data_IF_618989081558
#
_entry.id   IF_618989081558
#
_cell.length_a   1.000
_cell.length_b   1.000
_cell.length_c   1.000
_cell.angle_alpha   90.00
_cell.angle_beta   90.00
_cell.angle_gamma   90.00
#
_symmetry.space_group_name_H-M   'P 1'
#
loop_
_entity.id
_entity.type
_entity.pdbx_description
1 polymer ?
#
# COMPACT_ATOMS: atom_id res chain seq x y z
N UNK A 1 21.85 4.02 -9.64
CA UNK A 1 23.14 4.87 -9.67
C UNK A 1 23.36 5.66 -8.59
N UNK A 2 24.03 5.29 -7.69
CA UNK A 2 24.44 6.15 -6.37
C UNK A 2 23.56 6.05 -5.04
N UNK A 3 22.78 5.30 -4.50
CA UNK A 3 23.14 5.12 -2.98
C UNK A 3 23.89 5.93 -2.11
N UNK A 4 24.87 6.81 -2.54
CA UNK A 4 25.55 7.71 -1.72
C UNK A 4 24.87 8.86 -1.54
N UNK A 5 24.05 9.46 -2.26
CA UNK A 5 23.70 10.73 -2.34
C UNK A 5 22.30 11.05 -1.03
N UNK A 6 22.03 9.99 -1.13
CA UNK A 6 20.69 10.34 0.90
C UNK A 6 21.29 10.14 2.05
N UNK A 7 22.58 9.40 1.86
CA UNK A 7 23.62 9.65 2.94
C UNK A 7 24.16 10.86 3.67
N UNK A 8 23.86 11.68 2.87
CA UNK A 8 25.01 12.94 3.04
C UNK A 8 24.24 14.12 3.76
N UNK A 9 22.97 14.30 3.61
CA UNK A 9 21.84 15.53 3.86
C UNK A 9 22.04 15.62 5.13
N UNK A 10 22.34 14.54 6.07
CA UNK A 10 21.78 14.58 7.82
C UNK A 10 22.93 14.43 8.41
N UNK A 11 23.98 15.24 8.47
CA UNK A 11 24.93 15.92 9.55
C UNK A 11 24.88 17.07 9.27
N UNK A 12 24.33 18.09 9.49
CA UNK A 12 24.21 19.47 10.38
C UNK A 12 25.35 20.14 9.59
N UNK A 13 25.99 19.86 8.49
CA UNK A 13 27.06 20.40 7.98
C UNK A 13 26.92 20.19 6.27
N UNK A 14 25.71 21.22 5.40
CA UNK A 14 25.74 20.93 3.98
C UNK A 14 27.33 21.36 3.39
N UNK A 15 27.93 20.23 3.14
CA UNK A 15 29.04 20.07 2.09
C UNK A 15 28.00 19.79 1.09
N UNK A 16 27.27 21.05 0.16
CA UNK A 16 27.09 20.75 -1.52
C UNK A 16 28.09 20.06 -1.80
N UNK A 17 27.94 18.44 -2.02
CA UNK A 17 28.39 17.87 -2.88
C UNK A 17 27.69 17.93 -4.21
N UNK A 18 28.19 18.50 -5.50
CA UNK A 18 27.41 18.73 -6.53
C UNK A 18 27.10 17.44 -7.62
N UNK A 19 26.00 17.40 -7.39
CA UNK A 19 24.81 16.32 -8.32
C UNK A 19 25.41 16.16 -9.75
N UNK A 20 26.71 16.15 -9.80
CA UNK A 20 27.82 16.37 -10.59
C UNK A 20 27.96 14.89 -11.39
N UNK A 21 26.75 14.60 -11.86
CA UNK A 21 26.63 13.10 -12.66
C UNK A 21 26.09 13.37 -13.89
N UNK A 22 25.23 13.90 -13.94
CA UNK A 22 24.47 14.57 -15.90
C UNK A 22 24.93 16.04 -16.17
N UNK A 23 25.56 16.42 -15.74
CA UNK A 23 25.52 18.04 -16.39
C UNK A 23 26.99 18.32 -16.79
N UNK A 24 27.44 18.86 -18.11
CA UNK A 24 28.71 19.34 -17.81
C UNK A 24 29.30 20.17 -17.19
N UNK A 25 30.61 20.00 -16.94
CA UNK A 25 31.37 20.37 -15.92
C UNK A 25 31.13 22.14 -15.98
N UNK A 26 31.39 22.52 -15.17
CA UNK A 26 31.16 24.40 -14.56
C UNK A 26 30.60 25.51 -14.23
N UNK A 27 28.96 25.07 -13.77
CA UNK A 27 28.15 26.04 -13.48
C UNK A 27 28.10 25.35 -12.26
N UNK A 28 28.88 26.57 -11.04
CA UNK A 28 28.23 25.97 -9.72
C UNK A 28 26.85 26.30 -9.43
N UNK A 29 26.08 25.32 -8.94
CA UNK A 29 24.65 25.62 -8.51
C UNK A 29 24.64 26.64 -7.17
N UNK A 30 24.25 27.71 -7.43
CA UNK A 30 23.83 28.38 -6.58
C UNK A 30 22.60 28.04 -5.75
N UNK A 31 22.90 28.67 -4.11
CA UNK A 31 22.17 28.07 -3.06
C UNK A 31 21.74 29.24 -2.58
N UNK A 32 20.36 29.25 -2.76
CA UNK A 32 19.52 30.62 -2.23
C UNK A 32 19.17 30.44 -0.77
N UNK A 33 18.70 31.23 -0.11
CA UNK A 33 18.80 31.60 1.52
C UNK A 33 17.90 31.16 2.02
N UNK A 34 17.47 30.21 2.94
CA UNK A 34 16.05 29.73 3.12
C UNK A 34 15.05 30.58 3.34
N UNK A 35 15.18 31.84 4.16
CA UNK A 35 14.32 33.08 4.01
C UNK A 35 13.42 33.51 2.53
N UNK A 36 14.23 32.92 1.69
CA UNK A 36 13.65 33.16 0.19
C UNK A 36 12.54 31.86 -0.24
N UNK A 37 12.19 30.68 0.46
CA UNK A 37 11.17 30.30 0.60
C UNK A 37 9.86 30.51 1.92
N UNK A 38 9.05 30.98 1.20
CA UNK A 38 7.62 30.90 1.86
C UNK A 38 7.09 29.40 1.90
N UNK A 39 6.52 29.10 3.24
CA UNK A 39 5.27 28.48 3.16
C UNK A 39 4.12 28.16 3.81
N UNK A 40 2.92 28.36 2.85
CA UNK A 40 1.38 28.71 3.57
C UNK A 40 0.75 27.61 3.80
N UNK A 41 0.29 27.38 4.65
CA UNK A 41 -0.72 26.40 4.91
C UNK A 41 -1.59 26.66 3.92
N UNK A 42 -2.71 26.11 3.27
CA UNK A 42 -4.35 26.23 2.42
C UNK A 42 -5.26 26.75 3.68
N UNK A 43 -5.22 25.71 4.67
CA UNK A 43 -6.18 26.17 5.82
C UNK A 43 -4.72 26.91 6.65
N UNK A 44 -5.43 28.43 7.18
CA UNK A 44 -4.69 29.33 7.43
C UNK A 44 -4.86 29.14 8.85
N UNK A 45 -5.64 28.37 9.57
CA UNK A 45 -4.94 27.81 11.02
C UNK A 45 -3.80 27.11 11.15
N UNK A 46 -3.70 26.22 10.39
CA UNK A 46 -2.24 25.16 10.37
C UNK A 46 -1.47 26.33 9.91
N UNK A 47 -0.85 26.61 11.21
CA UNK A 47 0.92 26.84 10.77
C UNK A 47 2.17 25.85 10.99
N UNK A 48 1.93 24.22 11.02
CA UNK A 48 2.45 23.03 11.18
C UNK A 48 1.93 22.18 10.66
N UNK A 49 1.86 21.15 10.44
CA UNK A 49 2.21 19.80 9.80
C UNK A 49 1.39 19.03 10.86
N UNK A 50 0.71 17.93 11.08
CA UNK A 50 0.59 17.12 12.07
C UNK A 50 0.21 15.56 11.21
N UNK A 51 0.97 14.59 11.97
CA UNK A 51 1.23 13.31 11.93
C UNK A 51 0.49 12.55 11.72
N UNK A 52 0.34 11.68 10.59
CA UNK A 52 -1.02 10.80 9.80
C UNK A 52 -1.90 11.59 9.36
N UNK A 53 -1.67 12.85 8.62
CA UNK A 53 -2.72 13.22 7.71
C UNK A 53 -1.95 13.81 6.48
N UNK A 54 -3.21 14.01 5.29
CA UNK A 54 -2.88 15.09 4.34
C UNK A 54 -2.60 16.84 4.58
N UNK A 55 -2.05 17.19 4.11
CA UNK A 55 -1.63 18.56 3.97
C UNK A 55 -1.23 19.06 2.59
N UNK A 56 -2.44 20.43 2.82
CA UNK A 56 -2.17 20.32 1.28
C UNK A 56 -1.51 22.53 1.56
N UNK A 57 -0.46 22.78 0.78
CA UNK A 57 0.00 23.61 1.24
C UNK A 57 0.24 24.49 -0.17
N UNK A 58 1.13 25.74 0.14
CA UNK A 58 1.73 26.53 -0.92
C UNK A 58 2.74 26.75 -1.11
N UNK A 59 3.55 27.08 -2.18
CA UNK A 59 5.23 27.49 -1.66
C UNK A 59 5.03 28.93 -2.59
N UNK A 60 5.66 29.57 -2.19
CA UNK A 60 5.98 31.10 -2.56
C UNK A 60 7.54 31.50 -2.73
N UNK A 61 8.69 31.80 -3.56
CA UNK A 61 9.72 32.37 -3.52
C UNK A 61 9.66 33.54 -3.48
N UNK A 62 10.66 34.51 -2.28
CA UNK A 62 10.88 36.16 -2.44
C UNK A 62 12.04 36.45 -3.62
N UNK A 63 10.94 37.27 -4.37
CA UNK A 63 12.63 38.30 -4.98
C UNK A 63 12.91 37.63 -5.92
N UNK A 64 12.59 36.39 -6.64
CA UNK A 64 12.97 35.76 -7.68
C UNK A 64 11.60 35.17 -8.33
N UNK A 65 11.10 35.17 -9.03
CA UNK A 65 9.96 34.01 -9.59
C UNK A 65 10.34 32.89 -9.60
N UNK A 66 9.74 31.68 -8.43
CA UNK A 66 10.30 30.59 -9.02
C UNK A 66 9.64 29.73 -10.63
N UNK A 67 10.49 29.52 -11.15
CA UNK A 67 10.45 28.99 -12.68
C UNK A 67 9.42 28.07 -12.53
N UNK A 68 7.99 28.23 -13.33
CA UNK A 68 7.54 27.18 -13.79
C UNK A 68 7.78 25.69 -13.85
N UNK A 69 9.84 25.83 -14.02
CA UNK A 69 10.10 24.17 -14.49
C UNK A 69 10.64 24.04 -12.93
N UNK A 70 10.65 24.66 -11.80
CA UNK A 70 11.13 24.30 -10.76
C UNK A 70 10.50 22.73 -10.04
N UNK A 71 12.04 21.94 -10.01
CA UNK A 71 11.18 21.15 -9.31
C UNK A 71 11.42 21.16 -8.02
N UNK A 72 9.77 20.61 -7.00
CA UNK A 72 10.46 21.13 -5.16
C UNK A 72 10.51 19.12 -5.13
N UNK A 73 11.67 19.73 -3.84
CA UNK A 73 12.42 19.00 -2.94
C UNK A 73 11.65 18.40 -1.75
N UNK A 74 10.85 17.77 -1.86
CA UNK A 74 10.39 17.43 -0.60
C UNK A 74 10.84 16.08 0.30
N UNK A 75 11.50 16.52 1.23
CA UNK A 75 12.19 14.96 2.33
C UNK A 75 11.25 15.09 3.69
N UNK A 76 11.01 13.72 3.62
CA UNK A 76 10.18 13.10 4.98
C UNK A 76 10.96 12.30 5.66
N UNK A 77 11.51 12.63 7.05
CA UNK A 77 12.31 11.81 7.78
C UNK A 77 13.90 11.71 7.18
N UNK A 78 14.18 12.97 6.11
CA UNK A 78 15.53 12.23 5.48
C UNK A 78 15.40 12.07 4.18
N UNK A 79 13.94 11.47 3.65
CA UNK A 79 14.08 10.66 2.52
C UNK A 79 13.20 11.52 1.41
N UNK A 80 13.92 11.56 0.66
CA UNK A 80 13.55 12.44 -0.89
C UNK A 80 11.71 11.75 -1.45
N UNK A 81 10.57 12.08 -0.90
CA UNK A 81 9.47 12.16 -1.77
C UNK A 81 9.37 12.84 -2.57
N UNK A 82 8.59 12.52 -3.96
CA UNK A 82 7.57 13.19 -4.63
C UNK A 82 6.56 13.46 -3.91
N UNK A 83 6.10 14.46 -3.76
CA UNK A 83 4.89 15.15 -3.40
C UNK A 83 3.64 15.02 -4.18
N UNK A 84 2.33 14.38 -3.59
CA UNK A 84 1.72 13.94 -4.75
C UNK A 84 0.61 14.58 -5.38
N UNK A 85 0.91 16.17 -5.53
CA UNK A 85 0.25 17.20 -6.21
C UNK A 85 1.08 18.27 -6.67
N UNK A 86 1.87 18.49 -7.30
CA UNK A 86 2.63 19.57 -7.53
C UNK A 86 2.35 20.37 -8.86
N UNK A 87 1.39 21.23 -8.60
CA UNK A 87 1.13 22.18 -9.82
C UNK A 87 1.61 23.41 -9.19
N UNK A 88 2.15 23.91 -10.11
CA UNK A 88 3.58 25.10 -10.23
C UNK A 88 2.24 26.17 -11.64
N UNK A 89 1.81 27.65 -11.03
CA UNK A 89 0.58 28.29 -11.43
C UNK A 89 1.18 29.80 -10.48
N UNK A 90 1.23 30.77 -11.64
CA UNK A 90 2.00 32.29 -11.60
C UNK A 90 2.88 32.24 -10.44
N UNK A 91 4.52 31.81 -10.36
CA UNK A 91 5.35 31.23 -9.52
C UNK A 91 4.35 31.10 -8.25
N UNK A 92 3.56 30.78 -8.04
CA UNK A 92 3.39 29.62 -6.61
C UNK A 92 2.86 28.21 -7.28
N UNK A 93 3.26 27.07 -6.18
CA UNK A 93 3.21 25.87 -5.99
C UNK A 93 2.23 25.81 -4.78
N UNK A 94 1.66 24.77 -5.62
CA UNK A 94 0.60 24.04 -4.89
C UNK A 94 0.78 22.76 -4.77
N UNK A 95 0.93 22.35 -3.40
CA UNK A 95 1.58 20.79 -2.74
C UNK A 95 0.03 20.52 -2.21
N UNK A 96 0.28 18.46 -2.17
CA UNK A 96 -0.01 18.28 -0.74
C UNK A 96 0.71 16.93 -0.63
N UNK A 97 0.59 16.55 1.08
CA UNK A 97 1.96 15.53 1.71
C UNK A 97 1.05 14.94 2.39
N UNK A 98 1.54 13.52 2.13
CA UNK A 98 1.29 12.55 3.27
C UNK A 98 2.08 12.91 4.04
N UNK A 99 1.85 12.68 5.57
CA UNK A 99 2.53 12.76 7.01
C UNK A 99 2.66 11.52 7.59
N UNK A 100 3.35 10.68 7.98
CA UNK A 100 2.86 9.07 8.82
C UNK A 100 2.59 9.64 10.13
N UNK A 101 2.42 8.83 10.99
CA UNK A 101 2.68 8.78 12.82
C UNK A 101 3.75 8.19 13.15
N UNK A 102 4.42 7.91 12.02
CA UNK A 102 6.20 8.01 12.04
C UNK A 102 7.15 9.12 11.90
N UNK A 103 6.48 10.52 11.10
CA UNK A 103 7.10 11.35 10.56
C UNK A 103 7.36 12.53 11.46
N UNK A 104 8.79 12.43 11.65
CA UNK A 104 9.10 13.47 13.08
C UNK A 104 10.36 14.55 12.02
N UNK A 105 10.12 14.61 10.85
CA UNK A 105 11.12 15.69 9.78
C UNK A 105 10.04 15.99 8.54
N UNK A 106 9.91 17.19 8.45
CA UNK A 106 9.58 17.68 6.59
C UNK A 106 10.80 18.55 6.47
N UNK A 107 11.39 18.59 5.57
CA UNK A 107 12.10 19.75 4.90
C UNK A 107 11.88 19.52 3.43
N UNK A 108 11.60 21.10 2.86
CA UNK A 108 11.09 21.44 2.01
C UNK A 108 11.88 22.45 0.92
N UNK A 109 12.65 22.20 -0.35
CA UNK A 109 13.07 23.04 -1.16
C UNK A 109 12.98 23.12 -2.42
N UNK A 110 13.26 24.15 -2.93
CA UNK A 110 13.19 24.21 -4.79
C UNK A 110 14.51 23.81 -5.50
N UNK A 111 14.34 23.20 -6.80
CA UNK A 111 15.43 23.12 -7.34
C UNK A 111 15.16 23.89 -9.01
N UNK A 112 15.59 24.75 -8.94
CA UNK A 112 15.27 25.75 -10.69
C UNK A 112 16.77 25.14 -11.75
N UNK A 113 16.82 25.94 -12.93
CA UNK A 113 18.11 26.04 -13.41
C UNK A 113 19.03 26.98 -12.90
N UNK A 114 18.67 27.76 -12.34
CA UNK A 114 19.92 29.18 -11.27
C UNK A 114 20.49 28.31 -10.05
N UNK A 115 19.72 27.22 -9.51
CA UNK A 115 19.97 26.86 -8.73
C UNK A 115 19.09 25.89 -7.50
N UNK A 116 19.84 25.61 -5.89
CA UNK A 116 18.53 25.10 -5.36
C UNK A 116 18.66 26.33 -3.93
N UNK A 117 17.15 25.87 -3.49
CA UNK A 117 16.98 27.03 -2.25
C UNK A 117 18.07 25.80 -1.20
N UNK A 118 18.03 26.68 -0.19
CA UNK A 118 18.07 26.25 1.10
C UNK A 118 16.93 25.43 2.06
N UNK A 119 16.59 24.04 2.29
CA UNK A 119 15.62 23.37 2.69
C UNK A 119 15.44 24.31 4.00
N UNK A 120 13.61 24.29 3.87
CA UNK A 120 13.09 24.85 4.92
C UNK A 120 12.15 23.66 5.82
N UNK A 121 12.46 23.73 7.29
CA UNK A 121 12.34 22.65 8.21
C UNK A 121 11.03 23.08 8.40
N UNK A 122 9.83 22.18 7.90
CA UNK A 122 8.31 22.72 8.27
C UNK A 122 8.01 21.68 9.61
N UNK A 123 7.47 23.16 10.94
CA UNK A 123 7.06 22.24 12.58
C UNK A 123 6.15 21.29 12.34
N UNK A 124 6.52 20.30 12.80
CA UNK A 124 5.35 18.88 13.20
C UNK A 124 4.82 18.53 14.38
N UNK A 125 3.70 18.49 14.67
CA UNK A 125 3.12 17.56 15.71
C UNK A 125 2.25 16.83 15.56
N UNK A 126 1.99 15.95 16.65
CA UNK A 126 0.92 14.89 16.30
C UNK A 126 -0.43 15.76 15.71
N UNK A 127 -0.80 14.73 15.57
CA UNK A 127 -2.38 14.93 14.26
C UNK A 127 -2.82 13.39 15.05
N UNK A 128 -4.28 12.84 14.10
CA UNK A 128 -5.29 12.48 14.51
C UNK A 128 -4.79 11.25 12.99
N UNK A 129 -4.23 9.89 13.39
CA UNK A 129 -4.42 9.27 11.77
C UNK A 129 -5.04 8.81 11.38
N UNK A 130 -5.19 8.88 9.44
CA UNK A 130 -6.37 8.77 8.80
C UNK A 130 -6.76 7.48 8.35
N UNK A 131 -5.99 6.73 9.19
CA UNK A 131 -5.99 5.07 8.74
C UNK A 131 -5.11 4.87 10.41
N UNK A 132 -5.66 3.95 11.16
CA UNK A 132 -5.09 3.45 12.35
C UNK A 132 -5.89 2.25 12.72
N UNK A 133 -4.97 1.15 13.60
CA UNK A 133 -5.40 0.07 14.07
C UNK A 133 -6.73 -0.06 15.21
N UNK A 134 -7.04 1.11 15.70
CA UNK A 134 -8.28 0.94 16.41
C UNK A 134 -9.58 0.92 15.33
N UNK A 135 -9.33 1.71 14.38
CA UNK A 135 -10.47 1.78 13.35
C UNK A 135 -10.41 0.59 12.70
N UNK A 136 -8.97 -0.24 12.25
CA UNK A 136 -9.36 -1.21 11.58
C UNK A 136 -9.93 -2.60 12.72
N UNK A 137 -9.45 -2.31 13.71
CA UNK A 137 -10.08 -3.55 14.74
C UNK A 137 -11.58 -3.66 15.22
N UNK A 138 -11.94 -2.65 15.22
CA UNK A 138 -13.90 -2.14 15.28
C UNK A 138 -14.04 -2.58 13.54
N UNK A 139 -13.87 -2.82 13.04
CA UNK A 139 -14.30 -3.03 11.55
C UNK A 139 -14.09 -4.49 11.57
N UNK A 140 -12.87 -5.01 11.76
CA UNK A 140 -12.84 -6.33 11.75
C UNK A 140 -13.72 -7.43 13.25
N UNK A 141 -14.17 -6.50 14.21
CA UNK A 141 -15.22 -7.25 15.06
C UNK A 141 -16.70 -6.91 14.54
N UNK A 142 -16.87 -6.09 13.94
CA UNK A 142 -17.82 -5.89 13.36
C UNK A 142 -18.42 -6.70 12.44
N UNK A 143 -17.04 -7.47 11.20
CA UNK A 143 -17.40 -8.08 10.16
C UNK A 143 -17.78 -9.34 10.04
N UNK A 144 -16.80 -9.51 11.61
CA UNK A 144 -16.52 -11.28 11.96
C UNK A 144 -17.35 -11.48 12.91
N UNK A 145 -18.26 -10.50 13.22
CA UNK A 145 -18.82 -10.73 14.29
C UNK A 145 -20.37 -11.98 14.11
N UNK A 146 -20.46 -12.82 14.67
CA UNK A 146 -21.21 -13.66 14.90
C UNK A 146 -22.62 -13.93 15.74
N UNK A 147 -23.68 -13.13 14.66
CA UNK A 147 -25.38 -13.12 15.26
C UNK A 147 -25.97 -14.03 15.19
N UNK A 148 -26.54 -14.46 16.56
CA UNK A 148 -27.29 -15.36 16.41
C UNK A 148 -28.85 -14.60 15.65
N UNK A 149 -28.90 -13.58 16.54
CA UNK A 149 -30.54 -12.75 16.01
C UNK A 149 -30.14 -11.59 14.75
N UNK A 150 -30.57 -11.53 13.68
CA UNK A 150 -30.19 -10.89 12.37
C UNK A 150 -30.41 -9.70 12.20
N UNK A 151 -30.72 -8.65 13.69
CA UNK A 151 -31.51 -7.68 13.41
C UNK A 151 -30.20 -6.64 13.87
N UNK A 152 -29.47 -6.63 14.68
CA UNK A 152 -28.66 -5.49 15.10
C UNK A 152 -27.15 -5.82 14.67
N UNK A 153 -26.50 -7.31 14.14
CA UNK A 153 -25.52 -7.39 13.88
C UNK A 153 -24.74 -7.11 12.77
N UNK A 154 -23.46 -6.92 12.19
CA UNK A 154 -22.75 -6.77 11.10
C UNK A 154 -22.57 -8.09 10.14
N UNK A 155 -22.59 -9.23 11.15
CA UNK A 155 -21.65 -10.40 10.61
C UNK A 155 -21.30 -10.62 9.60
N UNK A 156 -20.32 -10.54 8.90
CA UNK A 156 -19.90 -11.24 7.26
C UNK A 156 -19.25 -11.96 7.05
N UNK A 157 -19.46 -13.38 7.93
CA UNK A 157 -18.48 -14.23 8.09
C UNK A 157 -19.39 -15.42 7.12
N UNK A 158 -18.57 -16.63 6.45
CA UNK A 158 -19.23 -17.45 5.54
C UNK A 158 -18.93 -17.16 4.08
N UNK A 159 -17.82 -16.26 4.11
CA UNK A 159 -17.62 -15.84 2.51
C UNK A 159 -17.25 -16.68 1.06
N UNK A 160 -17.43 -18.18 1.82
CA UNK A 160 -17.10 -19.13 0.37
C UNK A 160 -17.53 -18.95 -0.38
N UNK A 161 -16.62 -19.33 -1.72
CA UNK A 161 -17.56 -19.51 -3.13
C UNK A 161 -18.18 -21.32 -2.91
N UNK A 162 -19.62 -20.67 -3.03
CA UNK A 162 -20.28 -22.04 -3.34
C UNK A 162 -22.04 -21.64 -3.38
N UNK A 163 -22.65 -21.95 -4.34
CA UNK A 163 -23.89 -21.88 -4.52
C UNK A 163 -25.27 -22.58 -3.91
N UNK A 164 -26.14 -21.75 -3.87
CA UNK A 164 -26.03 -20.25 -3.39
C UNK A 164 -25.73 -19.94 -1.96
N UNK A 165 -24.91 -19.35 -2.06
CA UNK A 165 -23.99 -18.43 -0.65
C UNK A 165 -24.70 -16.97 -0.48
N UNK A 166 -25.68 -16.97 0.01
CA UNK A 166 -26.42 -15.42 0.63
C UNK A 166 -25.45 -14.69 1.77
N UNK A 167 -24.58 -15.17 1.86
CA UNK A 167 -23.88 -14.69 2.84
C UNK A 167 -22.95 -14.21 2.30
N UNK A 168 -22.47 -14.79 1.73
CA UNK A 168 -21.35 -14.04 0.34
C UNK A 168 -21.79 -13.17 -0.54
N UNK A 169 -23.33 -13.19 -0.89
CA UNK A 169 -24.38 -12.17 -1.81
C UNK A 169 -24.16 -10.84 -0.85
N UNK A 170 -24.81 -10.99 -0.01
CA UNK A 170 -24.77 -10.02 1.42
C UNK A 170 -23.61 -9.17 1.57
N UNK A 171 -22.48 -9.85 2.08
CA UNK A 171 -21.26 -9.00 2.73
C UNK A 171 -20.66 -8.64 0.86
N UNK A 172 -20.84 -9.34 -0.26
CA UNK A 172 -20.34 -8.52 -1.65
C UNK A 172 -21.22 -6.85 -1.48
N UNK A 173 -22.46 -7.01 -1.35
CA UNK A 173 -23.70 -5.95 -1.18
C UNK A 173 -23.29 -4.90 -0.21
N UNK A 174 -22.61 -5.30 0.66
CA UNK A 174 -22.37 -4.77 1.76
C UNK A 174 -20.67 -3.83 1.72
N UNK A 175 -19.58 -4.41 1.07
CA UNK A 175 -18.28 -3.66 0.73
C UNK A 175 -19.23 -2.63 -0.59
N UNK A 176 -19.29 -3.05 -1.48
CA UNK A 176 -19.94 -2.07 -2.72
C UNK A 176 -20.68 -0.89 -2.29
N UNK A 177 -21.40 -0.98 -1.20
CA UNK A 177 -22.28 0.17 -0.26
C UNK A 177 -21.48 1.13 -0.07
N UNK A 178 -19.96 0.18 1.30
CA UNK A 178 -19.46 0.95 1.63
C UNK A 178 -18.36 2.44 0.27
N UNK A 179 -18.12 1.26 -0.63
CA UNK A 179 -17.35 1.83 -2.00
C UNK A 179 -18.75 3.30 -2.12
N UNK A 180 -19.26 2.88 -2.75
CA UNK A 180 -20.80 3.43 -3.31
C UNK A 180 -20.46 5.11 -1.89
N UNK A 181 -20.63 4.82 -0.78
CA UNK A 181 -21.13 5.79 0.10
C UNK A 181 -19.84 7.06 -0.19
N UNK A 182 -18.48 6.15 -0.17
CA UNK A 182 -17.26 7.19 -0.32
C UNK A 182 -16.84 7.64 -1.60
N UNK A 183 -18.25 7.49 -2.84
CA UNK A 183 -18.43 8.39 -4.50
C UNK A 183 -17.99 7.59 -4.87
N UNK A 184 -17.17 6.19 -5.32
CA UNK A 184 -16.32 5.66 -6.08
C UNK A 184 -17.30 5.35 -7.15
N UNK A 185 -17.43 5.24 -8.17
CA UNK A 185 -17.99 4.05 -9.38
C UNK A 185 -17.91 2.90 -8.83
N UNK A 186 -18.68 1.98 -8.43
CA UNK A 186 -18.97 0.80 -8.19
C UNK A 186 -19.61 0.03 -8.87
N UNK A 187 -18.88 -1.24 -8.82
CA UNK A 187 -19.62 -2.95 -9.92
C UNK A 187 -18.88 -4.05 -9.13
N UNK A 188 -20.34 -4.83 -9.18
CA UNK A 188 -20.00 -6.27 -9.31
C UNK A 188 -19.77 -7.12 -10.56
N UNK A 189 -18.46 -7.49 -10.42
CA UNK A 189 -18.15 -8.18 -11.30
C UNK A 189 -18.60 -10.14 -10.67
N UNK A 190 -19.70 -10.74 -11.71
CA UNK A 190 -19.80 -12.02 -11.58
C UNK A 190 -18.71 -12.92 -12.32
N UNK A 191 -18.44 -13.88 -11.41
CA UNK A 191 -17.37 -14.86 -11.86
C UNK A 191 -17.85 -16.13 -12.57
N UNK A 192 -18.12 -16.40 -13.05
CA UNK A 192 -18.39 -17.63 -13.51
C UNK A 192 -17.10 -18.62 -13.89
N UNK A 193 -17.44 -19.58 -13.13
CA UNK A 193 -16.33 -20.77 -13.24
C UNK A 193 -16.07 -21.67 -14.26
N UNK A 194 -14.96 -21.30 -15.20
CA UNK A 194 -14.84 -22.27 -16.15
C UNK A 194 -15.81 -22.82 -17.22
N UNK A 195 -16.89 -21.99 -17.19
CA UNK A 195 -17.74 -21.76 -18.07
C UNK A 195 -18.55 -22.97 -17.95
N UNK A 196 -19.11 -23.61 -16.59
CA UNK A 196 -19.67 -24.40 -16.37
C UNK A 196 -21.07 -23.27 -15.67
N UNK A 197 -22.13 -23.77 -16.58
CA UNK A 197 -23.53 -22.79 -15.94
C UNK A 197 -24.20 -23.13 -15.04
N UNK A 198 -23.66 -23.95 -14.20
CA UNK A 198 -24.02 -24.70 -12.97
C UNK A 198 -23.36 -24.77 -11.88
N UNK A 199 -22.12 -24.24 -11.78
CA UNK A 199 -21.10 -23.73 -11.13
C UNK A 199 -21.49 -22.42 -10.15
N UNK A 200 -21.12 -22.40 -8.57
CA UNK A 200 -21.15 -21.33 -8.19
C UNK A 200 -20.60 -19.76 -8.88
N UNK A 201 -21.37 -18.86 -8.92
CA UNK A 201 -21.50 -17.53 -9.06
C UNK A 201 -20.63 -17.31 -7.65
N UNK A 202 -19.23 -16.71 -8.25
CA UNK A 202 -18.60 -15.69 -6.98
C UNK A 202 -18.21 -14.02 -7.52
N UNK A 203 -18.31 -13.19 -6.63
CA UNK A 203 -18.62 -11.92 -6.63
C UNK A 203 -17.33 -10.84 -6.53
N UNK A 204 -16.68 -10.71 -7.78
CA UNK A 204 -15.62 -9.25 -7.04
C UNK A 204 -16.44 -8.00 -6.77
N UNK A 205 -16.28 -6.95 -5.66
CA UNK A 205 -16.67 -5.74 -5.91
C UNK A 205 -15.19 -4.76 -6.34
N UNK A 206 -15.40 -4.25 -7.70
CA UNK A 206 -14.68 -2.85 -7.90
C UNK A 206 -14.82 -1.45 -7.45
N UNK A 207 -13.91 -1.06 -7.16
CA UNK A 207 -14.52 0.43 -6.82
C UNK A 207 -13.23 1.56 -8.01
N UNK A 208 -14.21 2.05 -8.50
CA UNK A 208 -12.94 2.68 -9.60
C UNK A 208 -13.24 4.19 -9.89
N UNK A 209 -11.96 5.22 -9.62
CA UNK A 209 -11.78 6.51 -9.59
C UNK A 209 -10.96 6.89 -10.81
N UNK A 210 -11.74 8.22 -11.22
CA UNK A 210 -11.04 8.69 -12.72
C UNK A 210 -9.73 9.43 -11.99
N UNK A 211 -8.54 8.77 -12.98
CA UNK A 211 -7.15 9.58 -12.50
C UNK A 211 -7.05 11.00 -13.54
N UNK A 212 -6.27 11.57 -13.82
CA UNK A 212 -5.89 12.44 -14.62
C UNK A 212 -5.19 12.03 -15.64
N UNK A 213 -4.18 11.32 -16.12
CA UNK A 213 -4.16 11.01 -17.35
C UNK A 213 -5.16 9.45 -17.35
N UNK A 214 -6.15 9.17 -18.96
CA UNK A 214 -6.78 8.65 -19.22
C UNK A 214 -6.32 7.71 -20.07
N UNK A 215 -5.00 6.99 -19.85
CA UNK A 215 -4.15 6.16 -20.91
C UNK A 215 -3.31 5.08 -19.66
N UNK A 216 -3.29 5.41 -19.10
CA UNK A 216 -3.08 4.87 -17.67
C UNK A 216 -3.93 4.28 -16.62
N UNK A 217 -3.43 3.23 -16.28
CA UNK A 217 -4.59 2.41 -14.80
C UNK A 217 -3.41 1.58 -13.99
N UNK A 218 -4.03 2.26 -12.54
CA UNK A 218 -3.11 1.44 -11.53
C UNK A 218 -4.53 0.88 -10.42
N UNK A 219 -3.75 -0.10 -9.87
CA UNK A 219 -4.72 -0.59 -8.77
C UNK A 219 -4.75 -1.30 -7.19
N UNK A 220 -5.10 -1.57 -6.68
CA UNK A 220 -5.11 -2.05 -5.23
C UNK A 220 -6.19 -2.90 -4.59
N UNK A 221 -5.69 -4.41 -4.28
CA UNK A 221 -7.14 -4.67 -3.79
C UNK A 221 -6.22 -6.03 -3.01
N UNK A 222 -7.66 -6.92 -2.71
CA UNK A 222 -7.03 -8.22 -1.59
C UNK A 222 -8.26 -8.86 -1.99
N UNK A 223 -7.86 -10.25 -1.25
CA UNK A 223 -9.51 -11.25 -1.31
C UNK A 223 -10.57 -10.93 -0.45
N UNK A 224 -11.88 -10.86 -0.63
CA UNK A 224 -12.89 -10.93 0.28
C UNK A 224 -13.26 -12.36 0.68
N UNK A 225 -13.28 -13.31 -0.07
CA UNK A 225 -13.88 -14.86 0.33
C UNK A 225 -12.62 -15.42 1.11
N UNK A 226 -12.95 -16.65 1.25
CA UNK A 226 -12.37 -17.39 2.70
C UNK A 226 -12.50 -18.88 2.56
N UNK A 227 -11.73 -19.65 2.52
CA UNK A 227 -11.58 -21.00 2.40
C UNK A 227 -12.76 -21.83 2.63
N UNK A 228 -12.96 -22.49 1.68
CA UNK A 228 -14.27 -23.18 1.99
C UNK A 228 -14.60 -24.29 3.03
N UNK A 229 -15.51 -24.64 3.47
CA UNK A 229 -15.80 -25.46 4.28
C UNK A 229 -15.03 -27.11 4.05
N UNK A 230 -14.36 -27.95 4.43
CA UNK A 230 -13.87 -29.47 3.92
C UNK A 230 -12.57 -28.90 2.87
N UNK A 231 -12.34 -27.61 2.75
CA UNK A 231 -11.29 -27.29 2.08
C UNK A 231 -10.10 -28.42 2.92
N UNK A 232 -8.78 -28.30 2.44
CA UNK A 232 -7.25 -28.39 2.76
C UNK A 232 -7.18 -27.45 2.58
N UNK A 233 -6.23 -26.93 3.78
CA UNK A 233 -5.30 -28.30 4.39
C UNK A 233 -5.98 -28.57 5.74
N UNK A 234 -6.53 -27.21 6.17
CA UNK A 234 -7.02 -27.23 7.52
C UNK A 234 -8.65 -27.58 7.61
N UNK A 235 -9.67 -27.59 6.91
CA UNK A 235 -11.15 -28.04 6.66
C UNK A 235 -11.69 -26.72 6.56
N UNK A 236 -11.65 -25.70 6.24
CA UNK A 236 -11.76 -24.00 5.71
C UNK A 236 -12.32 -23.44 6.69
N UNK A 237 -12.56 -22.11 7.20
CA UNK A 237 -12.70 -21.37 8.03
C UNK A 237 -14.11 -20.76 7.94
N UNK A 238 -14.79 -19.94 8.58
CA UNK A 238 -15.96 -19.32 8.80
C UNK A 238 -15.76 -17.71 8.93
N UNK A 239 -15.02 -17.29 9.43
CA UNK A 239 -14.21 -15.40 9.84
C UNK A 239 -13.35 -15.25 8.90
N UNK A 240 -12.57 -16.16 8.66
CA UNK A 240 -11.06 -15.80 7.53
C UNK A 240 -10.67 -14.36 8.17
N UNK A 241 -10.55 -14.17 9.22
CA UNK A 241 -10.17 -13.56 10.22
C UNK A 241 -8.66 -12.73 9.57
N UNK A 242 -7.88 -13.77 9.50
CA UNK A 242 -6.72 -13.85 8.95
C UNK A 242 -6.62 -13.54 7.74
N UNK A 243 -6.89 -14.82 7.18
CA UNK A 243 -6.90 -14.96 5.53
C UNK A 243 -8.40 -14.96 4.85
N UNK A 244 -9.04 -13.85 4.62
CA UNK A 244 -8.09 -12.47 4.12
C UNK A 244 -9.25 -11.54 4.69
N UNK A 245 -10.19 -11.33 5.59
CA UNK A 245 -10.74 -10.01 6.01
C UNK A 245 -10.15 -9.01 6.62
N UNK A 246 -8.32 -9.78 6.98
CA UNK A 246 -7.47 -8.58 7.15
C UNK A 246 -7.35 -7.47 6.39
N UNK A 247 -7.24 -8.25 5.08
CA UNK A 247 -6.84 -7.39 4.06
C UNK A 247 -8.28 -7.00 3.40
N UNK A 248 -9.00 -7.50 3.24
CA UNK A 248 -10.64 -6.81 3.13
C UNK A 248 -10.94 -5.55 3.97
N UNK A 249 -10.96 -5.48 5.21
CA UNK A 249 -11.02 -4.18 6.03
C UNK A 249 -10.12 -3.23 5.99
N UNK A 250 -9.12 -3.54 5.02
CA UNK A 250 -7.47 -2.47 5.01
C UNK A 250 -8.14 -2.27 3.98
N UNK A 251 -8.24 -2.82 3.00
CA UNK A 251 -9.03 -1.84 1.60
C UNK A 251 -10.45 -1.13 2.09
N UNK A 252 -11.01 -1.09 2.48
CA UNK A 252 -12.13 0.07 3.37
C UNK A 252 -11.86 0.85 3.74
N UNK A 253 -10.41 0.61 5.12
CA UNK A 253 -10.18 2.12 4.95
C UNK A 253 -9.03 2.85 4.00
N UNK A 254 -8.09 1.85 3.55
CA UNK A 254 -8.04 2.69 1.91
C UNK A 254 -8.66 3.93 1.15
N UNK A 255 -9.72 2.95 0.71
CA UNK A 255 -11.10 3.50 -0.16
C UNK A 255 -11.28 4.91 0.99
N UNK A 256 -11.96 4.94 2.42
CA UNK A 256 -12.19 6.04 3.20
C UNK A 256 -10.58 7.43 3.13
N UNK A 257 -9.10 6.48 3.46
CA UNK A 257 -8.14 7.58 2.97
C UNK A 257 -8.12 8.37 1.40
N UNK A 258 -8.57 7.71 0.56
CA UNK A 258 -7.95 7.94 -0.86
C UNK A 258 -9.30 8.70 -1.14
N UNK A 259 -10.50 8.72 -0.86
CA UNK A 259 -12.21 9.41 -1.16
C UNK A 259 -11.79 10.57 -1.67
N UNK A 260 -10.77 11.42 -1.31
CA UNK A 260 -10.92 12.75 -2.12
C UNK A 260 -9.57 12.80 -2.78
N UNK A 261 -8.54 12.00 -2.75
CA UNK A 261 -7.85 12.27 -3.70
C UNK A 261 -8.21 12.00 -5.04
N UNK A 262 -7.10 12.81 -6.01
CA UNK A 262 -6.96 12.34 -7.71
C UNK A 262 -5.71 12.16 -8.03
N UNK A 263 -5.36 10.87 -8.09
CA UNK A 263 -4.02 9.87 -8.66
C UNK A 263 -3.93 10.31 -10.27
N UNK A 264 -2.53 9.94 -10.81
CA UNK A 264 -2.02 10.53 -11.93
C UNK A 264 -3.33 9.20 -13.29
N UNK A 265 -2.66 7.93 -12.69
CA UNK A 265 -3.56 7.14 -13.17
C UNK A 265 -4.90 6.66 -12.84
N UNK A 266 -5.85 6.21 -14.08
CA UNK A 266 -7.51 5.42 -13.00
C UNK A 266 -6.61 4.25 -12.41
N UNK A 267 -7.48 4.98 -10.88
CA UNK A 267 -7.43 4.02 -10.21
C UNK A 267 -8.31 3.16 -9.72
N UNK A 268 -8.15 1.44 -9.32
CA UNK A 268 -8.65 0.74 -8.78
C UNK A 268 -9.00 0.23 -7.91
N UNK A 269 -10.15 0.34 -6.74
CA UNK A 269 -9.71 -0.72 -5.14
C UNK A 269 -10.74 -1.52 -5.50
N UNK A 270 -10.40 -3.33 -5.21
CA UNK A 270 -11.02 -4.62 -5.70
C UNK A 270 -10.88 -5.25 -4.48
N UNK A 271 -12.14 -5.85 -3.84
CA UNK A 271 -12.72 -7.08 -3.54
C UNK A 271 -12.51 -8.41 -4.43
N UNK A 272 -11.00 -9.14 -4.44
CA UNK A 272 -11.42 -10.52 -4.83
C UNK A 272 -12.51 -11.34 -4.74
N UNK A 273 -12.89 -12.22 -5.57
CA UNK A 273 -13.34 -13.67 -5.21
C UNK A 273 -12.98 -14.74 -5.84
N UNK A 274 -12.97 -16.10 -5.07
CA UNK A 274 -12.60 -16.79 -5.49
C UNK A 274 -10.67 -17.11 -5.66
N UNK A 275 -10.24 -16.28 -4.76
CA UNK A 275 -8.64 -16.43 -4.80
C UNK A 275 -8.40 -18.08 -4.08
N UNK A 276 -8.96 -18.37 -2.75
CA UNK A 276 -9.04 -19.74 -2.24
C UNK A 276 -9.25 -20.91 -3.70
N UNK A 277 -9.68 -20.76 -4.72
CA UNK A 277 -9.77 -21.82 -5.65
C UNK A 277 -8.89 -21.40 -6.66
N UNK A 278 -7.80 -20.29 -6.87
CA UNK A 278 -6.82 -20.48 -7.68
C UNK A 278 -7.13 -18.52 -8.72
N UNK A 279 -7.22 -17.94 -8.02
CA UNK A 279 -6.92 -16.44 -8.72
C UNK A 279 -8.23 -16.27 -9.24
N UNK A 280 -9.47 -16.33 -9.37
CA UNK A 280 -10.33 -16.56 -10.66
C UNK A 280 -11.24 -15.44 -10.37
N UNK A 281 -10.83 -14.64 -9.46
CA UNK A 281 -11.57 -13.35 -9.58
C UNK A 281 -10.77 -12.13 -10.29
N UNK A 282 -9.38 -12.34 -9.49
CA UNK A 282 -8.84 -11.38 -9.99
C UNK A 282 -8.69 -11.66 -11.77
N UNK A 283 -8.19 -12.86 -11.92
CA UNK A 283 -8.04 -12.98 -13.43
C UNK A 283 -8.98 -12.95 -14.45
N UNK A 284 -10.38 -13.11 -13.89
CA UNK A 284 -11.91 -12.88 -14.61
C UNK A 284 -12.27 -10.96 -14.91
N UNK A 285 -11.45 -10.35 -13.53
CA UNK A 285 -11.41 -8.89 -14.13
C UNK A 285 -9.93 -8.56 -14.94
N UNK A 286 -8.66 -9.01 -14.88
CA UNK A 286 -7.79 -8.78 -15.84
C UNK A 286 -7.92 -9.44 -17.45
N UNK A 287 -9.01 -10.10 -17.43
CA UNK A 287 -8.87 -10.82 -18.86
C UNK A 287 -10.06 -10.91 -19.35
N UNK A 288 -11.28 -10.39 -18.92
CA UNK A 288 -13.11 -10.62 -19.54
C UNK A 288 -12.89 -8.96 -20.37
N UNK A 289 -12.94 -8.78 -21.64
CA UNK A 289 -13.95 -7.70 -22.12
C UNK A 289 -15.70 -7.35 -21.14
N UNK A 290 -15.89 -6.49 -20.28
CA UNK A 290 -16.70 -5.66 -19.84
C UNK A 290 -16.12 -4.11 -19.40
N UNK A 291 -17.23 -3.38 -19.20
CA UNK A 291 -17.03 -2.10 -19.41
C UNK A 291 -16.42 -1.84 -18.13
N UNK A 292 -16.24 -2.20 -16.91
CA UNK A 292 -15.88 -2.11 -15.75
C UNK A 292 -14.59 -3.60 -15.33
N UNK A 293 -14.44 -3.85 -16.04
CA UNK A 293 -12.88 -4.74 -16.51
C UNK A 293 -11.72 -4.07 -16.34
N UNK A 294 -10.78 -4.16 -16.42
CA UNK A 294 -9.32 -3.77 -16.58
C UNK A 294 -9.47 -3.48 -17.88
N UNK A 295 -9.29 -2.09 -18.01
CA UNK A 295 -9.31 -1.56 -19.74
C UNK A 295 -8.01 -2.13 -20.20
N UNK A 296 -8.22 -3.02 -21.79
CA UNK A 296 -7.31 -3.32 -22.41
C UNK A 296 -6.80 -2.53 -23.54
N UNK A 297 -6.90 -1.38 -23.56
CA UNK A 297 -6.07 -0.24 -24.32
C UNK A 297 -5.51 1.12 -23.19
N UNK A 298 -5.11 0.57 -21.91
CA UNK A 298 -4.80 1.27 -21.30
C UNK A 298 -3.56 1.09 -20.36
N UNK A 299 -2.42 1.16 -20.16
CA UNK A 299 -1.39 0.50 -19.32
C UNK A 299 -1.53 -0.29 -17.65
N UNK A 300 -1.65 -1.00 -17.68
CA UNK A 300 -1.47 -1.18 -16.10
C UNK A 300 -0.09 -0.89 -15.58
N UNK A 301 0.29 0.07 -14.73
CA UNK A 301 1.27 0.55 -14.15
C UNK A 301 1.76 -0.25 -13.07
N UNK A 302 0.99 -0.22 -11.96
CA UNK A 302 1.30 -1.28 -11.00
C UNK A 302 0.03 -1.74 -10.47
N UNK A 303 0.40 -2.54 -9.54
CA UNK A 303 -0.44 -3.20 -8.30
C UNK A 303 -0.04 -3.79 -7.23
N UNK A 304 -1.04 -3.09 -5.84
CA UNK A 304 -0.51 -3.77 -4.75
C UNK A 304 -1.85 -4.83 -4.02
N UNK A 305 -0.93 -5.74 -3.37
CA UNK A 305 -1.86 -6.39 -3.17
C UNK A 305 -1.58 -6.93 -1.29
N UNK A 306 -2.77 -7.12 -0.86
CA UNK A 306 -3.04 -7.44 0.96
C UNK A 306 -3.47 -8.95 1.23
N UNK A 307 -2.79 -9.42 1.35
CA UNK A 307 -3.23 -10.86 1.91
C UNK A 307 -2.59 -11.37 3.32
N UNK A 308 -2.91 -11.94 4.89
CA UNK A 308 -2.47 -12.49 5.49
C UNK A 308 -1.99 -11.40 6.36
N UNK A 309 -2.91 -10.46 6.56
CA UNK A 309 -1.99 -9.26 7.26
C UNK A 309 -2.17 -9.18 8.93
N UNK A 310 -1.96 -8.61 9.82
CA UNK A 310 -2.12 -8.26 11.15
C UNK A 310 -1.38 -9.34 12.25
N UNK A 311 -0.81 -10.66 11.44
CA UNK A 311 -0.17 -11.37 12.51
C UNK A 311 1.61 -11.25 11.84
N UNK A 312 2.52 -10.35 12.24
CA UNK A 312 3.21 -9.53 11.44
C UNK A 312 3.84 -8.19 12.13
N UNK A 313 5.25 -8.21 12.01
CA UNK A 313 6.13 -7.58 12.72
C UNK A 313 5.68 -6.02 12.63
N UNK A 314 5.02 -5.03 13.40
CA UNK A 314 5.81 -4.96 15.33
C UNK A 314 5.64 -6.08 15.66
N UNK A 315 4.23 -7.16 15.78
CA UNK A 315 3.75 -7.92 16.63
C UNK A 315 4.69 -8.88 16.90
N UNK A 316 4.52 -9.60 18.17
CA UNK A 316 5.36 -10.74 18.42
C UNK A 316 4.59 -12.02 18.97
N UNK A 317 5.33 -13.01 18.66
CA UNK A 317 4.48 -14.65 19.06
C UNK A 317 4.47 -14.87 20.80
N UNK A 318 3.84 -16.17 21.19
CA UNK A 318 3.88 -15.71 22.93
C UNK A 318 5.28 -16.55 23.03
N UNK A 319 5.98 -17.10 22.53
CA UNK A 319 7.63 -17.24 23.01
C UNK A 319 8.43 -15.70 22.73
N UNK A 320 8.37 -15.16 22.25
CA UNK A 320 9.04 -13.80 22.14
C UNK A 320 9.70 -13.61 20.82
N UNK A 321 9.42 -14.22 19.84
CA UNK A 321 10.00 -14.08 18.56
C UNK A 321 8.87 -12.74 17.62
N UNK A 322 9.34 -12.34 17.02
CA UNK A 322 8.67 -11.19 16.46
C UNK A 322 7.89 -12.15 15.13
N UNK A 323 7.25 -12.06 14.85
CA UNK A 323 6.26 -12.17 13.37
C UNK A 323 6.90 -11.89 12.12
N UNK A 324 7.18 -12.50 11.08
CA UNK A 324 7.46 -11.84 10.07
C UNK A 324 6.56 -11.12 9.41
N UNK A 325 7.26 -10.03 8.60
CA UNK A 325 6.23 -9.16 8.04
C UNK A 325 6.95 -9.59 6.33
N UNK A 326 6.52 -9.09 4.78
CA UNK A 326 7.00 -9.47 3.90
C UNK A 326 6.56 -8.52 3.13
N UNK A 327 7.02 -7.78 2.19
CA UNK A 327 6.71 -6.48 1.14
C UNK A 327 7.37 -6.85 -0.15
N UNK A 328 6.81 -7.70 -1.15
CA UNK A 328 7.33 -7.99 -1.93
C UNK A 328 7.11 -7.54 -3.39
N UNK A 329 8.18 -7.12 -4.25
CA UNK A 329 7.36 -6.75 -5.61
C UNK A 329 7.93 -7.84 -6.13
N UNK A 330 7.14 -7.60 -7.33
CA UNK A 330 6.78 -8.70 -8.28
C UNK A 330 7.80 -8.91 -9.17
N UNK A 331 9.03 -10.40 -9.59
CA UNK A 331 10.31 -10.13 -10.29
C UNK A 331 9.53 -9.18 -11.80
N UNK A 332 10.24 -8.86 -12.26
CA UNK A 332 10.35 -8.11 -13.97
C UNK A 332 10.40 -9.19 -14.51
N UNK A 333 9.94 -9.59 -15.75
CA UNK A 333 10.21 -10.69 -17.01
C UNK A 333 11.08 -11.24 -17.14
N UNK A 334 12.14 -9.90 -16.90
CA UNK A 334 13.57 -9.92 -17.45
C UNK A 334 14.33 -10.08 -16.09
N UNK A 335 15.08 -11.35 -15.45
CA UNK A 335 15.77 -11.38 -14.35
C UNK A 335 17.19 -10.61 -14.22
N UNK A 336 17.42 -9.83 -15.75
CA UNK A 336 18.40 -8.95 -15.58
C UNK A 336 18.49 -7.69 -15.29
N UNK A 337 17.06 -7.02 -15.46
CA UNK A 337 16.34 -5.75 -15.44
C UNK A 337 15.68 -5.87 -13.89
N UNK A 338 16.98 -5.90 -13.03
CA UNK A 338 15.76 -5.60 -11.23
C UNK A 338 15.25 -4.30 -11.20
N UNK A 339 14.02 -4.51 -11.18
CA UNK A 339 13.07 -3.16 -10.98
C UNK A 339 13.37 -2.27 -9.41
N UNK A 340 14.74 -1.71 -9.94
CA UNK A 340 15.35 -0.74 -8.94
C UNK A 340 14.69 0.03 -8.41
N UNK A 341 13.73 0.44 -9.26
CA UNK A 341 12.63 1.58 -8.70
C UNK A 341 12.02 1.35 -7.80
N UNK A 342 11.06 0.20 -7.94
CA UNK A 342 10.00 -0.11 -6.40
C UNK A 342 10.46 -0.84 -5.69
N UNK A 343 11.84 -1.18 -5.44
CA UNK A 343 12.87 -1.91 -4.85
C UNK A 343 13.22 -0.47 -3.96
N UNK A 344 13.47 0.01 -4.45
CA UNK A 344 13.65 1.80 -3.55
C UNK A 344 12.06 2.49 -2.87
N UNK A 345 11.44 2.31 -3.45
CA UNK A 345 10.46 2.70 -2.97
C UNK A 345 10.00 1.69 -1.83
N UNK A 346 10.09 0.55 -1.57
CA UNK A 346 10.00 -0.26 -0.70
C UNK A 346 10.95 -0.46 0.69
N UNK A 347 12.71 -0.17 0.02
CA UNK A 347 13.26 0.40 0.96
C UNK A 347 12.85 1.79 1.77
N UNK A 348 12.86 2.64 1.23
CA UNK A 348 12.78 4.07 1.74
C UNK A 348 11.25 4.18 2.14
N UNK A 349 10.05 3.80 1.89
CA UNK A 349 9.08 3.40 2.94
C UNK A 349 8.87 2.50 4.02
N UNK A 350 9.29 1.86 4.33
CA UNK A 350 9.87 0.83 5.30
C UNK A 350 10.80 1.44 6.30
N UNK A 351 12.12 1.14 5.75
CA UNK A 351 13.47 1.64 6.91
C UNK A 351 13.34 2.93 6.88
N UNK A 352 12.86 4.03 6.03
CA UNK A 352 13.72 5.30 6.06
C UNK A 352 12.47 6.29 6.76
N UNK A 353 11.47 5.98 6.12
CA UNK A 353 9.70 6.99 6.49
C UNK A 353 9.45 6.32 7.75
N UNK A 354 9.17 5.00 7.61
CA UNK A 354 8.44 4.40 8.69
C UNK A 354 9.65 3.83 9.83
N UNK A 355 10.44 3.88 9.99
CA UNK A 355 11.52 3.43 10.32
C UNK A 355 12.00 2.21 10.86
N UNK A 356 11.24 1.48 10.29
CA UNK A 356 11.45 -0.06 10.25
C UNK A 356 12.86 -0.58 10.91
N UNK A 357 13.45 -1.61 11.28
CA UNK A 357 14.50 -1.68 11.61
C UNK A 357 15.11 -2.89 10.74
N UNK A 358 16.23 -2.56 9.99
CA UNK A 358 16.88 -2.80 8.82
C UNK A 358 18.15 -4.48 9.78
N UNK A 359 17.63 -5.36 9.30
CA UNK A 359 18.47 -6.95 10.00
C UNK A 359 17.90 -7.16 10.97
N UNK A 360 16.42 -7.08 11.08
CA UNK A 360 16.12 -7.88 12.57
C UNK A 360 15.57 -9.20 11.72
N UNK A 361 16.06 -10.42 12.37
CA UNK A 361 16.00 -11.40 11.99
C UNK A 361 15.10 -12.31 12.94
N UNK A 362 15.05 -13.61 12.87
CA UNK A 362 14.49 -15.02 13.53
C UNK A 362 15.73 -15.93 14.27
N UNK A 363 15.68 -16.10 15.18
CA UNK A 363 16.60 -17.45 15.15
C UNK A 363 15.74 -18.50 15.13
N UNK A 364 16.12 -19.17 13.98
CA UNK A 364 15.38 -20.42 13.52
C UNK A 364 15.91 -20.86 12.09
N UNK A 365 15.63 -22.12 11.94
CA UNK A 365 15.53 -23.22 10.60
C UNK A 365 13.98 -22.99 10.04
N UNK A 366 13.36 -22.06 9.61
CA UNK A 366 12.24 -22.36 8.95
C UNK A 366 12.33 -23.70 8.07
N UNK A 367 11.61 -24.30 8.39
CA UNK A 367 11.53 -25.86 7.43
C UNK A 367 11.91 -26.13 5.72
N UNK A 368 12.69 -26.86 6.00
CA UNK A 368 13.45 -27.53 4.37
C UNK A 368 12.10 -27.27 3.71
N UNK A 369 12.08 -26.94 2.86
CA UNK A 369 11.08 -27.51 1.56
C UNK A 369 10.43 -26.64 0.78
N UNK A 370 11.23 -25.13 0.75
CA UNK A 370 10.96 -24.62 -0.83
C UNK A 370 12.27 -24.45 -0.92
N UNK A 371 12.08 -23.27 -2.33
CA UNK A 371 13.33 -23.23 -3.18
C UNK A 371 14.52 -23.13 -2.77
N UNK A 372 15.64 -22.22 -2.91
CA UNK A 372 17.16 -22.03 -2.70
C UNK A 372 17.02 -20.34 -2.38
N UNK A 373 15.73 -19.69 -3.31
CA UNK A 373 15.69 -18.33 -3.05
C UNK A 373 15.13 -18.09 -1.69
N UNK A 374 14.11 -18.91 -0.88
CA UNK A 374 13.88 -18.68 0.22
C UNK A 374 14.80 -18.73 1.52
N UNK A 375 15.50 -19.87 1.52
CA UNK A 375 16.97 -19.53 2.35
C UNK A 375 17.22 -18.79 2.63
N UNK A 376 17.55 -17.52 1.93
CA UNK A 376 18.08 -16.76 2.01
C UNK A 376 17.43 -15.40 2.70
N UNK A 377 16.31 -15.24 2.30
CA UNK A 377 15.31 -14.54 2.96
C UNK A 377 14.79 -14.82 4.57
N UNK A 378 14.20 -16.57 4.55
CA UNK A 378 13.41 -17.14 6.00
C UNK A 378 13.88 -16.68 6.82
N UNK A 379 15.27 -16.24 7.37
CA UNK A 379 14.99 -15.60 8.96
C UNK A 379 15.02 -14.19 9.45
N UNK A 380 14.51 -13.72 7.87
CA UNK A 380 14.14 -12.10 7.95
C UNK A 380 12.92 -11.65 8.66
N UNK A 381 12.82 -10.84 9.87
CA UNK A 381 11.14 -10.29 10.01
C UNK A 381 10.61 -9.56 9.45
N UNK A 382 11.74 -8.58 8.68
CA UNK A 382 11.41 -7.62 8.12
C UNK A 382 11.87 -7.91 6.81
N UNK A 383 11.40 -8.60 5.38
CA UNK A 383 11.49 -8.92 4.39
C UNK A 383 11.35 -7.94 3.00
N UNK A 384 11.97 -6.79 2.60
CA UNK A 384 11.72 -6.02 1.53
C UNK A 384 12.44 -6.40 0.01
N UNK A 385 11.80 -7.36 -0.49
CA UNK A 385 12.59 -7.79 -1.58
C UNK A 385 11.23 -7.72 -3.18
N UNK A 386 12.97 -8.24 -3.98
CA UNK A 386 11.89 -8.92 -5.05
C UNK A 386 11.68 -10.28 -5.19
N UNK A 387 10.56 -10.65 -5.20
CA UNK A 387 9.06 -11.98 -5.06
C UNK A 387 9.29 -12.46 -6.52
N UNK A 388 10.11 -13.49 -6.65
CA UNK A 388 9.67 -14.50 -7.43
C UNK A 388 8.64 -15.70 -7.53
N UNK A 389 7.95 -16.05 -6.39
CA UNK A 389 7.06 -16.12 -5.59
C UNK A 389 5.83 -15.94 -5.69
N UNK A 390 4.11 -16.56 -6.23
CA UNK A 390 3.22 -15.81 -5.95
C UNK A 390 2.14 -16.75 -5.94
N UNK A 391 1.30 -16.87 -4.49
CA UNK A 391 0.30 -17.62 -4.00
C UNK A 391 -1.12 -16.88 -4.41
N UNK A 392 -1.07 -15.48 -4.42
CA UNK A 392 -2.17 -14.32 -4.12
C UNK A 392 -2.37 -13.82 -5.24
N UNK A 393 -3.54 -12.87 -5.14
CA UNK A 393 -3.78 -11.78 -6.71
C UNK A 393 -2.90 -11.16 -7.27
N UNK A 394 -1.88 -10.31 -6.81
CA UNK A 394 -0.81 -10.22 -6.95
C UNK A 394 0.14 -11.14 -8.63
N UNK A 395 -0.11 -12.29 -8.57
CA UNK A 395 0.15 -12.87 -9.75
C UNK A 395 -0.41 -12.93 -11.25
N UNK A 396 -1.86 -12.05 -11.04
CA UNK A 396 -2.53 -12.26 -12.02
C UNK A 396 -2.28 -10.93 -13.04
N UNK A 397 -1.89 -9.74 -11.78
CA UNK A 397 -1.14 -8.51 -12.91
C UNK A 397 -0.20 -8.64 -13.02
N UNK A 398 0.87 -9.43 -12.07
CA UNK A 398 2.61 -9.52 -12.46
C UNK A 398 2.40 -10.22 -14.18
N UNK A 399 1.47 -11.02 -14.08
CA UNK A 399 1.76 -12.32 -15.64
C UNK A 399 1.36 -11.56 -16.71
N UNK A 400 0.18 -10.12 -16.39
CA UNK A 400 0.63 -9.22 -17.54
C UNK A 400 1.36 -8.27 -17.68
N UNK A 401 2.52 -8.10 -16.96
CA UNK A 401 3.49 -7.29 -16.95
C UNK A 401 3.67 -6.25 -15.72
N UNK A 402 2.65 -5.69 -15.13
CA UNK A 402 2.39 -4.55 -14.29
C UNK A 402 3.71 -4.96 -12.88
N UNK A 403 4.08 -3.90 -12.47
CA UNK A 403 4.83 -3.75 -11.47
C UNK A 403 3.78 -4.18 -10.65
N UNK A 404 4.37 -4.99 -9.44
CA UNK A 404 3.50 -5.37 -8.19
C UNK A 404 3.89 -5.87 -6.86
N UNK A 405 3.22 -5.19 -5.81
CA UNK A 405 4.12 -5.47 -4.51
C UNK A 405 2.80 -6.32 -3.72
N UNK A 406 3.32 -6.90 -3.00
CA UNK A 406 2.33 -8.05 -2.13
C UNK A 406 2.60 -7.83 -0.72
N UNK A 407 1.76 -7.16 -0.31
CA UNK A 407 1.72 -7.69 1.71
C UNK A 407 1.67 -9.09 2.01
N UNK A 408 2.29 -9.02 2.84
CA UNK A 408 1.94 -10.65 3.52
C UNK A 408 2.39 -10.67 5.14
N UNK A 409 2.17 -11.32 6.19
CA UNK A 409 2.48 -11.77 7.14
C UNK A 409 3.08 -12.80 7.77
N UNK A 410 2.34 -13.87 8.65
CA UNK A 410 3.31 -14.84 8.59
C UNK A 410 2.81 -15.92 7.54
N UNK A 411 3.12 -16.82 7.46
CA UNK A 411 3.01 -18.02 6.43
C UNK A 411 2.32 -18.71 7.45
N UNK A 412 1.45 -19.62 6.06
CA UNK A 412 0.68 -20.64 6.44
C UNK A 412 1.64 -21.61 7.83
N UNK A 413 2.76 -21.98 7.73
CA UNK A 413 3.71 -22.48 8.57
C UNK A 413 3.94 -22.15 9.97
N UNK A 414 3.62 -21.05 10.20
CA UNK A 414 3.57 -19.90 11.20
C UNK A 414 2.40 -19.47 12.77
N UNK A 415 0.68 -19.97 11.35
CA UNK A 415 -0.17 -19.74 11.98
C UNK A 415 -1.19 -21.42 11.94
N UNK A 416 -1.37 -22.13 13.06
CA UNK A 416 -1.77 -23.23 13.01
C UNK A 416 -3.50 -22.94 12.50
N UNK A 417 -4.01 -21.70 12.74
CA UNK A 417 -5.41 -21.96 12.23
C UNK A 417 -5.73 -21.18 11.04
N UNK A 418 -4.61 -20.95 9.98
CA UNK A 418 -4.71 -21.20 8.43
C UNK A 418 -5.57 -22.22 8.06
N UNK A 419 -7.01 -21.70 7.19
CA UNK A 419 -7.65 -22.77 6.65
C UNK A 419 -8.56 -23.67 7.54
N UNK A 420 -8.73 -22.89 8.76
CA UNK A 420 -9.30 -23.71 9.57
C UNK A 420 -10.33 -22.99 10.38
N UNK A 421 -11.64 -23.47 11.10
CA UNK A 421 -12.71 -22.98 11.99
C UNK A 421 -12.33 -22.29 12.99
N UNK A 422 -10.29 -21.96 13.08
CA UNK A 422 -9.96 -21.31 14.22
C UNK A 422 -9.68 -19.99 13.71
N UNK A 423 -9.15 -20.06 11.79
CA UNK A 423 -9.35 -18.41 11.35
C UNK A 423 -10.17 -17.50 12.26
N UNK A 424 -10.15 -16.85 13.63
CA UNK A 424 -11.16 -15.93 13.88
C UNK A 424 -10.04 -14.57 13.99
N UNK A 425 -10.70 -13.77 14.99
CA UNK A 425 -10.23 -12.44 15.35
C UNK A 425 -9.59 -12.76 16.51
N UNK A 426 -10.36 -13.37 17.53
CA UNK A 426 -9.81 -13.67 18.75
C UNK A 426 -8.68 -14.74 19.02
N UNK A 427 -8.67 -15.45 18.16
CA UNK A 427 -7.22 -16.30 17.80
C UNK A 427 -5.96 -15.49 17.20
N UNK A 428 -6.22 -14.54 16.47
CA UNK A 428 -5.50 -13.14 15.97
C UNK A 428 -5.26 -12.73 17.03
N UNK A 429 -5.90 -11.89 18.12
CA UNK A 429 -5.52 -11.70 19.24
C UNK A 429 -4.72 -11.88 20.13
N UNK A 430 -5.06 -13.48 20.13
CA UNK A 430 -4.61 -14.41 20.81
C UNK A 430 -2.90 -14.61 20.80
N UNK A 431 -2.58 -14.83 19.79
CA UNK A 431 -1.44 -15.38 19.24
C UNK A 431 -0.35 -13.86 18.68
N UNK A 432 -0.90 -13.14 18.63
CA UNK A 432 0.11 -11.66 18.95
C UNK A 432 0.23 -11.29 20.38
N UNK A 433 -0.28 -11.71 21.24
CA UNK A 433 -0.50 -11.19 22.79
C UNK A 433 -1.70 -10.28 23.18
N UNK A 434 -2.07 -9.62 23.03
CA UNK A 434 -3.08 -8.49 22.79
C UNK A 434 -3.63 -7.93 21.43
N UNK A 435 -5.00 -7.07 21.80
CA UNK A 435 -5.66 -6.49 20.48
C UNK A 435 -4.46 -5.56 19.94
N UNK A 436 -4.05 -4.65 21.14
CA UNK A 436 -3.35 -3.70 20.80
C UNK A 436 -2.10 -3.74 19.95
N UNK A 437 -1.09 -4.92 20.23
CA UNK A 437 -0.23 -6.21 19.38
C UNK A 437 -0.53 -5.63 17.73
N UNK A 438 -1.87 -6.29 18.00
CA UNK A 438 -2.83 -6.58 16.76
C UNK A 438 -2.79 -5.33 15.86
N UNK A 439 -3.72 -3.86 16.45
CA UNK A 439 -3.89 -3.02 16.02
C UNK A 439 -2.16 -2.21 15.59
N UNK A 440 -1.28 -2.34 16.47
CA UNK A 440 -0.39 -1.55 15.59
C UNK A 440 0.71 -2.32 15.01
N UNK A 441 0.54 -4.10 14.55
CA UNK A 441 0.73 -4.39 13.28
C UNK A 441 0.03 -4.12 12.15
N UNK A 442 -1.15 -3.52 12.14
CA UNK A 442 -2.18 -3.51 11.42
C UNK A 442 -1.74 -1.91 10.84
N UNK A 443 -1.44 -0.90 11.84
CA UNK A 443 -1.62 0.20 11.29
C UNK A 443 -0.01 0.36 10.92
N UNK A 444 0.71 -0.04 11.06
CA UNK A 444 2.56 -0.24 10.29
C UNK A 444 2.02 -0.94 8.72
N UNK A 445 1.47 -1.72 8.51
CA UNK A 445 1.07 -2.45 6.98
C UNK A 445 0.23 -1.34 6.33
N UNK A 446 -1.11 -0.94 7.00
CA UNK A 446 -1.74 -0.17 6.28
C UNK A 446 -0.88 1.09 5.91
N UNK A 447 0.05 2.14 6.56
CA UNK A 447 0.97 2.86 6.58
C UNK A 447 1.59 2.74 4.91
N UNK A 448 2.50 1.83 5.47
CA UNK A 448 3.22 1.24 4.30
C UNK A 448 2.76 0.82 2.93
N UNK A 449 1.72 0.12 2.73
CA UNK A 449 0.99 -0.01 1.08
C UNK A 449 0.45 1.17 1.10
N UNK A 450 -0.29 1.91 2.17
CA UNK A 450 -0.93 3.40 1.44
C UNK A 450 0.44 4.42 0.75
N UNK A 451 1.46 4.22 1.69
CA UNK A 451 2.54 5.34 1.30
C UNK A 451 3.29 4.97 -0.13
N UNK A 452 3.31 3.10 -0.38
CA UNK A 452 4.03 3.15 -1.36
C UNK A 452 3.14 3.08 -2.62
N UNK A 453 1.86 2.89 -2.11
CA UNK A 453 1.11 3.35 -3.09
C UNK A 453 1.01 4.86 -4.20
N UNK A 454 1.13 5.70 -3.10
CA UNK A 454 1.23 7.05 -3.47
C UNK A 454 2.27 7.69 -4.24
N UNK A 455 3.58 7.01 -3.54
CA UNK A 455 4.86 7.23 -3.54
C UNK A 455 5.16 6.09 -5.34
N UNK A 456 4.71 5.17 -5.19
CA UNK A 456 4.36 4.72 -6.63
C UNK A 456 3.40 5.18 -7.82
N UNK A 457 2.32 6.00 -7.69
CA UNK A 457 1.63 6.85 -8.23
C UNK A 457 2.44 8.30 -9.14
N UNK A 458 3.42 8.62 -8.24
CA UNK A 458 3.98 9.88 -8.57
C UNK A 458 5.69 9.68 -9.42
N UNK A 459 5.96 8.29 -9.19
CA UNK A 459 7.39 7.50 -9.65
C UNK A 459 7.72 7.36 -11.01
N UNK A 460 8.11 8.39 -11.23
CA UNK A 460 7.85 7.74 -13.20
C UNK A 460 8.82 6.58 -13.96
N UNK A 461 9.80 6.79 -13.43
CA UNK A 461 10.79 5.05 -13.16
C UNK A 461 9.38 4.40 -12.97
N UNK A 462 8.47 4.06 -12.42
CA UNK A 462 7.71 2.74 -12.51
C UNK A 462 6.69 2.68 -13.29
N UNK A 463 5.89 3.77 -13.63
CA UNK A 463 5.39 4.17 -14.80
C UNK A 463 5.92 3.83 -16.26
N UNK A 464 7.24 3.35 -16.44
CA UNK A 464 8.08 3.94 -17.64
C UNK A 464 8.77 2.77 -17.56
N UNK A 465 8.97 1.45 -16.91
CA UNK A 465 9.40 0.41 -17.20
C UNK A 465 9.11 -0.57 -18.46
N UNK A 466 7.95 -0.11 -18.49
CA UNK A 466 7.48 -0.95 -20.19
C UNK A 466 7.54 0.16 -21.33
N UNK A 467 7.92 0.80 -21.41
CA UNK A 467 7.81 1.91 -22.72
C UNK A 467 9.17 1.55 -23.29
#
# INVERSE_FOLDING_TARGET
>A
MNRQLTALILTGLFLVAPLAGCFGEDEKSEVYPADSLQIDFVNPEDAEMRTGEFHDFTLKGEGNAISTDADVLIFVNGTYVKDHMVMVEDATVFGQLLTTPYTTEVNIAFMDADGQTEAVSVPITNGTPIVNGEDWFDKMEFITSVCTDSTECGGYVNRWMGSPNPAFERAASFFQGHFEGLGYETHILRVIDHGNPTEPESLNVIAWKQGRNDNCVQGMGGHMDIAPPGGPPGGGTYEGAYDNTAGTVSMMLFARAFADLTFECDTFLALWSSEEEGLRGSSAFANNDCDYCLPQDKELEFYINMDMMGMSWPAYKSNGDPFPYHAWSGPDADPEVQDVAITTVLDDVHFNILKAPRNLTIDGSYGAGCDQHWDEHYNLVMDVHEDTFGRSDHVTFRDLGAQTIFHLGAYDADYDAYHSPSDTLDNMVAEVGGQQELEQSMEFVMWAAMLEFIIADQTPEIRNLNA
#
